data_IF_715307524624
#
_entry.id   IF_715307524624
#
_cell.length_a   1.000
_cell.length_b   1.000
_cell.length_c   1.000
_cell.angle_alpha   90.00
_cell.angle_beta   90.00
_cell.angle_gamma   90.00
#
_symmetry.space_group_name_H-M   'P 1'
#
loop_
_entity.id
_entity.type
_entity.pdbx_description
1 polymer ?
#
# COMPACT_ATOMS: atom_id res chain seq x y z
N UNK A 1 -67.00 39.36 35.36
CA UNK A 1 -65.71 38.48 35.22
C UNK A 1 -66.27 37.83 33.78
N UNK A 2 -65.34 39.15 32.91
CA UNK A 2 -65.91 38.37 31.51
C UNK A 2 -64.66 37.24 30.84
N UNK A 3 -64.93 36.44 30.39
CA UNK A 3 -63.90 34.92 30.56
C UNK A 3 -63.94 35.43 29.21
N UNK A 4 -62.78 35.58 28.60
CA UNK A 4 -62.36 36.19 27.34
C UNK A 4 -61.79 34.76 26.71
N UNK A 5 -62.59 34.52 25.55
CA UNK A 5 -63.29 33.22 24.49
C UNK A 5 -61.49 32.89 23.66
N UNK A 6 -60.53 32.70 23.98
CA UNK A 6 -59.05 32.17 23.27
C UNK A 6 -60.06 31.79 22.21
N UNK A 7 -59.55 31.82 21.29
CA UNK A 7 -60.22 31.27 19.66
C UNK A 7 -59.01 30.19 19.54
N UNK A 8 -58.90 28.64 19.26
CA UNK A 8 -58.38 27.74 19.41
C UNK A 8 -58.24 27.88 17.73
N UNK A 9 -56.69 28.06 17.24
CA UNK A 9 -56.60 27.84 15.67
C UNK A 9 -56.35 26.38 15.44
N UNK A 10 -57.62 26.00 14.87
CA UNK A 10 -57.48 24.32 14.34
C UNK A 10 -56.38 24.42 13.63
N UNK A 11 -54.99 24.27 13.58
CA UNK A 11 -54.07 24.58 12.41
C UNK A 11 -54.22 23.49 11.54
N UNK A 12 -55.20 23.24 10.27
CA UNK A 12 -55.14 22.42 9.41
C UNK A 12 -54.13 21.83 8.95
N UNK A 13 -53.85 20.80 8.59
CA UNK A 13 -52.18 20.33 8.27
C UNK A 13 -52.38 20.81 6.42
N UNK A 14 -51.38 22.01 6.37
CA UNK A 14 -50.74 22.89 4.97
C UNK A 14 -51.21 23.69 5.00
N UNK A 15 -52.08 24.65 5.77
CA UNK A 15 -52.79 25.72 5.72
C UNK A 15 -52.00 26.66 5.65
N UNK A 16 -50.62 26.65 6.23
CA UNK A 16 -49.39 27.50 6.73
C UNK A 16 -48.17 27.70 5.22
N UNK A 17 -48.47 26.13 4.58
CA UNK A 17 -48.12 26.40 3.33
C UNK A 17 -49.02 27.18 2.22
N UNK A 18 -49.89 27.38 2.15
CA UNK A 18 -50.84 27.93 1.18
C UNK A 18 -50.83 29.47 1.77
N UNK A 19 -50.61 29.74 3.22
CA UNK A 19 -50.57 31.57 3.47
C UNK A 19 -49.25 31.65 2.86
N UNK A 20 -48.05 30.80 3.12
CA UNK A 20 -46.50 31.46 1.95
C UNK A 20 -46.54 31.38 1.14
N UNK A 21 -47.30 30.51 0.40
CA UNK A 21 -47.80 31.02 -1.21
C UNK A 21 -48.49 32.20 -1.49
N UNK A 22 -49.29 32.54 -0.81
CA UNK A 22 -50.35 33.85 -0.94
C UNK A 22 -49.16 34.49 -0.79
N UNK A 23 -48.32 34.71 0.30
CA UNK A 23 -47.41 36.26 0.31
C UNK A 23 -46.36 36.63 -0.62
N UNK A 24 -45.90 35.79 -1.81
CA UNK A 24 -45.30 35.46 -2.24
C UNK A 24 -43.66 35.50 -1.92
N UNK A 25 -43.64 34.06 -0.43
CA UNK A 25 -42.38 33.89 0.01
C UNK A 25 -41.92 32.57 -1.20
N UNK A 26 -40.72 33.48 -1.79
CA UNK A 26 -40.03 32.38 -2.63
C UNK A 26 -39.27 31.48 -2.06
N UNK A 27 -40.40 30.63 -1.67
CA UNK A 27 -39.51 28.78 -1.55
C UNK A 27 -38.20 28.57 -1.97
N UNK A 28 -37.65 29.25 -2.09
CA UNK A 28 -36.43 28.67 -2.96
C UNK A 28 -36.08 27.63 -2.59
N UNK A 29 -36.29 26.08 -3.40
CA UNK A 29 -35.97 25.09 -2.86
C UNK A 29 -33.99 25.16 -3.23
N UNK A 30 -33.86 24.87 -1.71
CA UNK A 30 -32.29 25.04 -1.85
C UNK A 30 -32.20 23.40 -2.52
N UNK A 31 -31.72 23.62 -4.02
CA UNK A 31 -30.77 22.24 -4.67
C UNK A 31 -29.74 21.93 -3.82
N UNK A 32 -29.53 20.42 -3.89
CA UNK A 32 -28.42 20.26 -3.28
C UNK A 32 -27.16 20.56 -3.70
N UNK A 33 -26.09 21.37 -2.79
CA UNK A 33 -24.90 21.97 -3.44
C UNK A 33 -24.38 20.26 -4.46
N UNK A 34 -24.42 20.35 -5.60
CA UNK A 34 -23.66 19.06 -6.76
C UNK A 34 -22.40 19.54 -6.67
N UNK A 35 -21.76 18.17 -6.14
CA UNK A 35 -20.08 17.57 -5.93
C UNK A 35 -19.77 18.55 -7.19
N UNK A 36 -18.24 19.00 -7.10
CA UNK A 36 -17.74 19.67 -8.12
C UNK A 36 -17.40 18.54 -9.62
N UNK A 37 -17.43 19.62 -10.55
CA UNK A 37 -17.30 18.34 -11.59
C UNK A 37 -16.22 17.60 -11.60
N UNK A 38 -16.11 16.36 -12.22
CA UNK A 38 -14.91 15.55 -11.95
C UNK A 38 -13.82 16.00 -13.41
N UNK A 39 -12.73 15.94 -12.91
CA UNK A 39 -11.61 16.27 -13.71
C UNK A 39 -11.62 15.08 -14.11
N UNK A 40 -10.78 15.55 -15.71
CA UNK A 40 -10.50 14.43 -16.32
C UNK A 40 -9.24 13.88 -16.19
N UNK A 41 -9.34 12.13 -16.12
CA UNK A 41 -8.20 11.51 -15.46
C UNK A 41 -7.61 10.82 -17.01
N UNK A 42 -6.27 11.09 -16.84
CA UNK A 42 -5.83 9.62 -17.96
C UNK A 42 -6.12 8.34 -17.70
N UNK A 43 -6.99 8.04 -19.16
CA UNK A 43 -7.12 6.49 -19.11
C UNK A 43 -5.95 5.54 -19.21
N UNK A 44 -5.58 4.83 -18.85
CA UNK A 44 -4.74 3.27 -18.46
C UNK A 44 -5.61 2.63 -19.13
N UNK A 45 -4.83 1.36 -19.76
CA UNK A 45 -5.25 -0.21 -19.63
C UNK A 45 -5.21 -0.73 -18.31
N UNK A 46 -5.64 -1.63 -18.20
CA UNK A 46 -6.24 -2.32 -16.86
C UNK A 46 -5.07 -2.83 -16.07
N UNK A 47 -4.40 -3.77 -16.74
CA UNK A 47 -3.49 -4.44 -16.27
C UNK A 47 -2.24 -3.38 -16.21
N UNK A 48 -1.90 -2.05 -16.88
CA UNK A 48 -0.83 -1.21 -17.32
C UNK A 48 -1.22 -0.66 -15.79
N UNK A 49 -2.81 -0.35 -15.65
CA UNK A 49 -2.90 0.86 -14.49
C UNK A 49 -2.84 0.05 -12.90
N UNK A 50 -3.11 -1.33 -13.15
CA UNK A 50 -2.74 -2.44 -11.93
C UNK A 50 -1.61 -2.44 -11.41
N UNK A 51 -0.63 -2.83 -12.51
CA UNK A 51 0.91 -3.23 -12.30
C UNK A 51 1.59 -1.48 -11.94
N UNK A 52 1.09 -0.16 -12.03
CA UNK A 52 1.41 0.85 -11.41
C UNK A 52 1.10 1.21 -10.11
N UNK A 53 0.04 1.04 -9.65
CA UNK A 53 -0.66 1.05 -8.16
C UNK A 53 0.03 -0.32 -7.75
N UNK A 54 0.32 -1.03 -8.09
CA UNK A 54 0.81 -2.53 -7.54
C UNK A 54 2.66 -1.77 -6.88
N UNK A 55 3.35 -1.25 -8.15
CA UNK A 55 4.30 -0.99 -7.64
C UNK A 55 4.62 0.24 -6.44
N UNK A 56 3.77 1.57 -6.81
CA UNK A 56 3.59 2.39 -5.82
C UNK A 56 3.14 1.56 -4.38
N UNK A 57 2.35 0.97 -4.33
CA UNK A 57 1.79 0.61 -3.33
C UNK A 57 3.12 -0.25 -2.31
N UNK A 58 3.42 -0.75 -3.22
CA UNK A 58 4.96 -2.04 -2.43
C UNK A 58 6.07 -1.24 -1.92
N UNK A 59 6.54 0.45 -2.91
CA UNK A 59 7.25 1.02 -2.48
C UNK A 59 7.01 1.12 -1.59
N UNK A 60 5.70 2.23 -1.39
CA UNK A 60 5.37 2.86 -0.18
C UNK A 60 5.08 2.65 1.15
N UNK A 61 4.38 1.64 1.16
CA UNK A 61 3.86 0.65 2.50
C UNK A 61 4.16 -0.62 3.07
N UNK A 62 5.05 -1.58 1.54
CA UNK A 62 5.08 -2.65 1.86
C UNK A 62 6.88 -2.62 1.40
N UNK A 63 7.81 -1.90 2.24
CA UNK A 63 9.06 -2.06 1.82
C UNK A 63 10.26 -3.17 1.98
N UNK A 64 9.50 -4.33 2.96
CA UNK A 64 10.32 -5.51 3.35
C UNK A 64 9.21 -6.58 2.56
N UNK A 65 8.60 -6.43 1.62
CA UNK A 65 8.36 -7.69 1.04
C UNK A 65 8.79 -8.52 0.40
N UNK A 66 9.80 -7.67 -0.30
CA UNK A 66 10.91 -8.55 -0.95
C UNK A 66 11.72 -9.63 0.22
N UNK A 67 12.32 -9.19 1.26
CA UNK A 67 12.70 -9.65 2.53
C UNK A 67 12.17 -11.17 2.88
N UNK A 68 10.51 -10.45 2.83
CA UNK A 68 9.64 -11.30 3.33
C UNK A 68 9.13 -12.67 2.74
N UNK A 69 9.07 -12.49 1.40
CA UNK A 69 9.10 -13.48 0.31
C UNK A 69 10.59 -14.07 0.81
N UNK A 70 11.43 -13.94 0.88
CA UNK A 70 12.56 -14.39 0.35
C UNK A 70 12.58 -15.43 1.77
N UNK A 71 12.44 -14.78 2.57
CA UNK A 71 12.34 -15.79 4.01
C UNK A 71 11.55 -16.54 3.69
N UNK A 72 10.34 -16.58 3.62
CA UNK A 72 9.08 -17.43 2.94
C UNK A 72 9.67 -18.81 1.87
N UNK A 73 10.20 -18.18 1.01
CA UNK A 73 10.63 -19.32 0.16
C UNK A 73 11.94 -20.33 0.61
N UNK A 74 12.79 -19.97 1.22
CA UNK A 74 13.75 -20.50 1.92
C UNK A 74 13.37 -21.43 3.45
N UNK A 75 12.25 -21.24 4.00
CA UNK A 75 11.66 -21.93 4.79
C UNK A 75 11.01 -22.83 4.28
N UNK A 76 9.92 -22.46 3.00
CA UNK A 76 9.43 -23.99 1.86
C UNK A 76 10.38 -24.62 0.95
N UNK A 77 11.19 -24.37 0.75
CA UNK A 77 12.60 -24.94 0.26
C UNK A 77 13.04 -26.03 1.25
N UNK A 78 13.55 -25.56 2.88
CA UNK A 78 13.72 -26.22 3.20
C UNK A 78 12.82 -27.36 3.93
N UNK A 79 11.50 -27.19 4.48
CA UNK A 79 10.40 -28.25 4.58
C UNK A 79 10.32 -28.98 3.15
N UNK A 80 10.06 -28.68 1.70
CA UNK A 80 10.33 -29.47 0.94
C UNK A 80 11.63 -30.07 0.26
N UNK A 81 12.67 -29.58 1.58
CA UNK A 81 13.86 -30.68 1.07
C UNK A 81 14.85 -30.31 -0.59
N UNK A 82 14.07 -28.88 -0.91
CA UNK A 82 14.66 -28.44 -2.68
C UNK A 82 16.15 -27.78 -2.47
N UNK A 83 16.84 -28.70 -2.40
CA UNK A 83 18.33 -28.71 -2.27
C UNK A 83 18.96 -27.61 -3.41
N UNK A 84 18.29 -27.55 -4.65
CA UNK A 84 18.35 -25.95 -5.62
C UNK A 84 18.10 -25.08 -5.14
N UNK A 85 16.99 -24.57 -4.73
CA UNK A 85 16.64 -23.42 -4.41
C UNK A 85 17.45 -22.92 -3.05
N UNK A 86 18.04 -23.76 -2.15
CA UNK A 86 18.55 -24.06 -0.50
C UNK A 86 20.14 -23.28 -1.04
N UNK A 87 20.42 -24.11 -2.22
CA UNK A 87 22.25 -23.72 -2.64
C UNK A 87 21.79 -21.74 -2.77
N UNK A 88 20.70 -21.73 -3.96
CA UNK A 88 20.76 -20.34 -4.30
C UNK A 88 20.63 -19.40 -3.03
N UNK A 89 20.02 -19.68 -2.11
CA UNK A 89 19.84 -18.83 -0.91
C UNK A 89 20.90 -18.65 -0.25
N UNK A 90 21.53 -20.07 -0.38
CA UNK A 90 23.24 -19.74 0.61
C UNK A 90 23.77 -18.73 -0.19
N UNK A 91 24.06 -18.54 -1.53
CA UNK A 91 24.91 -18.04 -2.90
C UNK A 91 24.42 -16.91 -2.75
N UNK A 92 23.05 -16.43 -2.36
CA UNK A 92 22.45 -14.88 -2.69
C UNK A 92 23.10 -14.25 -0.49
N UNK A 93 23.06 -14.82 0.15
CA UNK A 93 23.04 -14.25 1.27
C UNK A 93 24.40 -15.11 1.74
N UNK A 94 25.23 -15.74 1.73
CA UNK A 94 27.01 -15.86 1.86
C UNK A 94 27.94 -14.78 1.39
N UNK A 95 27.61 -14.58 -0.16
CA UNK A 95 28.14 -13.83 -1.16
C UNK A 95 28.45 -12.46 -0.17
N UNK A 96 27.58 -12.07 0.75
CA UNK A 96 27.55 -10.41 1.24
C UNK A 96 28.33 -10.80 2.51
N UNK A 97 28.55 -11.90 2.68
CA UNK A 97 29.54 -12.27 4.06
C UNK A 97 31.03 -12.60 3.44
N UNK A 98 31.96 -11.18 3.32
CA UNK A 98 33.35 -11.08 3.48
C UNK A 98 33.76 -12.05 4.52
N UNK A 99 34.03 -13.60 4.23
CA UNK A 99 34.70 -14.30 5.66
C UNK A 99 35.63 -13.12 6.36
N UNK A 100 35.61 -12.77 7.94
CA UNK A 100 36.77 -12.15 8.96
C UNK A 100 37.95 -12.48 7.89
N UNK A 101 38.37 -11.81 7.22
CA UNK A 101 39.61 -11.95 6.61
C UNK A 101 40.34 -12.14 8.06
N UNK A 102 40.95 -13.69 8.25
CA UNK A 102 41.90 -13.74 9.45
C UNK A 102 43.01 -13.14 9.26
N UNK A 103 43.78 -11.86 9.94
CA UNK A 103 44.52 -10.97 9.66
C UNK A 103 45.66 -11.66 10.52
N UNK A 104 46.23 -12.60 9.69
CA UNK A 104 47.92 -13.22 10.37
C UNK A 104 48.09 -12.82 11.60
N UNK A 105 47.90 -14.23 12.30
CA UNK A 105 48.62 -15.14 13.25
C UNK A 105 50.11 -15.36 12.81
N UNK A 106 50.65 -14.80 12.41
CA UNK A 106 51.96 -14.52 11.99
C UNK A 106 52.92 -13.60 12.83
N UNK A 107 52.88 -13.04 14.07
CA UNK A 107 53.92 -12.26 14.60
C UNK A 107 53.75 -12.48 16.41
N UNK A 108 54.05 -13.91 16.64
CA UNK A 108 54.23 -14.38 17.92
C UNK A 108 56.17 -14.60 17.72
N UNK A 109 56.91 -14.02 18.11
CA UNK A 109 58.41 -14.84 18.42
C UNK A 109 58.00 -15.80 19.53
N UNK A 110 58.61 -17.10 19.25
CA UNK A 110 58.58 -18.31 20.12
C UNK A 110 59.47 -17.98 20.95
N UNK A 111 60.12 -17.71 22.23
CA UNK A 111 61.06 -17.80 22.54
C UNK A 111 60.03 -17.62 24.54
N UNK A 112 59.49 -18.55 25.32
CA UNK A 112 59.93 -18.68 26.45
C UNK A 112 59.30 -19.96 26.39
N UNK A 113 60.42 -20.82 27.33
CA UNK A 113 60.37 -22.52 27.90
C UNK A 113 59.30 -22.34 28.97
N UNK A 114 58.24 -22.26 29.01
CA UNK A 114 57.51 -22.22 30.65
C UNK A 114 57.28 -24.09 30.57
N UNK A 115 58.06 -24.27 32.07
CA UNK A 115 57.58 -25.56 32.27
C UNK A 115 56.18 -26.27 32.63
N UNK A 116 56.04 -27.40 32.34
CA UNK A 116 54.50 -27.94 32.30
C UNK A 116 54.52 -28.10 33.66
N UNK A 117 53.81 -27.28 34.39
CA UNK A 117 53.30 -28.05 35.50
C UNK A 117 51.60 -28.12 35.31
N UNK A 118 51.04 -29.16 35.81
CA UNK A 118 49.70 -30.09 35.18
C UNK A 118 48.64 -29.16 35.49
N UNK A 119 48.17 -29.53 34.51
CA UNK A 119 46.01 -30.01 34.81
C UNK A 119 45.55 -29.11 33.13
N UNK A 120 45.28 -30.12 32.55
CA UNK A 120 44.06 -30.04 31.74
C UNK A 120 44.16 -29.61 30.11
N UNK A 121 43.60 -31.12 29.72
CA UNK A 121 43.30 -30.95 28.82
C UNK A 121 44.31 -31.44 27.35
N UNK A 122 44.71 -33.02 26.88
CA UNK A 122 44.80 -33.47 25.61
C UNK A 122 43.51 -33.35 24.48
N UNK A 123 43.44 -33.17 23.55
CA UNK A 123 42.87 -33.89 22.37
C UNK A 123 41.20 -34.16 21.96
N UNK A 124 41.00 -33.42 20.80
CA UNK A 124 40.08 -34.28 19.89
C UNK A 124 38.30 -33.53 20.24
N UNK A 125 38.22 -32.81 19.33
CA UNK A 125 36.73 -32.80 18.68
C UNK A 125 36.89 -31.01 18.20
N UNK A 126 36.80 -31.27 17.05
CA UNK A 126 36.45 -29.91 16.18
C UNK A 126 34.87 -30.35 15.74
N UNK A 127 34.12 -29.49 16.41
CA UNK A 127 32.89 -28.94 15.95
C UNK A 127 32.79 -28.03 15.98
N UNK A 128 33.04 -27.05 15.01
CA UNK A 128 32.22 -25.74 14.75
C UNK A 128 30.97 -25.62 14.89
N UNK A 129 30.64 -25.16 16.38
CA UNK A 129 29.43 -24.57 17.12
C UNK A 129 29.28 -23.42 16.49
N UNK A 130 28.17 -23.18 15.73
CA UNK A 130 27.98 -22.13 14.96
C UNK A 130 26.41 -21.47 15.65
N UNK A 131 26.89 -20.36 16.01
CA UNK A 131 26.54 -19.40 16.87
C UNK A 131 25.36 -18.61 15.90
N UNK A 132 24.30 -19.41 15.47
CA UNK A 132 23.44 -18.74 14.22
C UNK A 132 22.60 -17.93 15.42
N UNK A 133 23.08 -16.51 15.95
CA UNK A 133 22.38 -15.61 16.79
C UNK A 133 21.27 -15.02 15.44
N UNK A 134 20.33 -15.44 15.04
CA UNK A 134 18.98 -14.38 14.42
C UNK A 134 18.95 -13.46 14.54
N UNK A 135 19.07 -13.25 15.92
CA UNK A 135 18.80 -11.93 16.26
C UNK A 135 19.75 -10.89 15.29
N UNK A 136 20.93 -10.65 15.35
CA UNK A 136 22.21 -10.02 15.17
C UNK A 136 22.04 -9.89 13.37
N UNK A 137 20.92 -10.58 12.69
CA UNK A 137 20.83 -10.70 11.63
C UNK A 137 20.16 -9.31 11.04
N UNK A 138 19.05 -8.62 11.95
CA UNK A 138 17.85 -7.90 11.83
C UNK A 138 19.04 -6.47 11.58
N UNK A 139 19.37 -6.41 12.36
CA UNK A 139 19.95 -4.68 12.46
C UNK A 139 21.30 -4.64 12.12
N UNK A 140 21.36 -5.62 10.61
CA UNK A 140 22.53 -5.36 9.96
C UNK A 140 21.86 -4.48 8.95
N UNK A 141 20.60 -5.39 8.52
CA UNK A 141 19.98 -5.49 7.03
C UNK A 141 19.29 -3.95 7.00
N UNK A 142 18.68 -3.13 7.84
CA UNK A 142 18.39 -1.82 7.87
C UNK A 142 18.75 -0.99 7.67
N UNK A 143 20.70 -0.90 7.51
CA UNK A 143 21.42 -0.05 6.80
C UNK A 143 21.61 -0.44 5.61
N UNK A 144 21.53 -1.26 5.06
CA UNK A 144 22.03 -2.00 3.52
C UNK A 144 21.33 -1.78 2.60
N UNK A 145 19.19 -1.16 2.52
CA UNK A 145 18.65 -0.87 2.10
C UNK A 145 18.77 0.45 1.14
N UNK A 146 19.41 1.39 1.98
CA UNK A 146 19.48 2.60 1.28
C UNK A 146 20.58 2.35 0.21
N UNK A 147 21.57 1.75 -0.54
CA UNK A 147 22.19 1.31 -1.14
C UNK A 147 22.32 1.20 -2.58
N UNK A 148 21.12 0.06 -2.68
CA UNK A 148 20.68 -0.78 -3.96
C UNK A 148 19.89 -0.08 -4.85
N UNK A 149 19.70 1.08 -4.67
CA UNK A 149 18.52 1.66 -5.07
C UNK A 149 18.72 2.41 -6.81
N UNK A 150 20.04 2.40 -7.12
CA UNK A 150 20.71 2.96 -8.14
C UNK A 150 20.81 2.04 -9.45
N UNK A 151 19.87 0.75 -10.06
CA UNK A 151 20.34 0.82 -11.26
C UNK A 151 18.82 -0.17 -12.00
N UNK A 152 18.06 0.84 -12.77
CA UNK A 152 16.86 0.36 -13.30
C UNK A 152 16.27 1.78 -14.51
N UNK A 153 17.26 2.30 -15.11
CA UNK A 153 16.24 2.89 -15.96
C UNK A 153 15.16 2.42 -16.70
N UNK A 154 14.01 2.66 -16.73
CA UNK A 154 12.69 2.89 -17.10
C UNK A 154 11.66 4.24 -16.68
N UNK A 155 11.47 5.10 -17.28
CA UNK A 155 10.15 6.08 -17.20
C UNK A 155 9.95 7.11 -16.37
N UNK A 156 9.76 7.94 -16.53
CA UNK A 156 9.75 9.59 -16.10
C UNK A 156 8.88 9.75 -14.92
N UNK A 157 8.37 9.00 -14.40
CA UNK A 157 7.87 8.33 -12.69
C UNK A 157 8.75 9.05 -11.79
N UNK A 158 9.05 9.97 -11.66
CA UNK A 158 9.77 10.43 -10.39
C UNK A 158 8.83 10.75 -9.20
N UNK A 159 8.79 9.56 -8.66
CA UNK A 159 8.32 9.84 -6.87
C UNK A 159 6.80 10.19 -6.97
N UNK A 160 6.23 10.01 -7.55
CA UNK A 160 4.90 10.00 -7.36
C UNK A 160 4.09 9.30 -6.42
N UNK A 161 3.24 10.01 -5.40
CA UNK A 161 2.91 9.37 -4.57
C UNK A 161 1.39 8.54 -4.96
N UNK A 162 0.89 7.52 -4.17
CA UNK A 162 -0.38 6.71 -4.71
C UNK A 162 -1.87 8.09 -4.98
N UNK A 163 -1.66 8.96 -4.34
CA UNK A 163 -2.62 9.88 -4.25
C UNK A 163 -2.45 10.62 -5.46
N UNK A 164 -1.34 11.16 -6.12
CA UNK A 164 -1.16 11.82 -6.82
C UNK A 164 -1.24 11.06 -8.15
N UNK A 165 -1.11 9.90 -7.97
CA UNK A 165 -1.36 8.81 -9.25
C UNK A 165 -2.71 8.74 -9.15
N UNK A 166 -3.52 8.38 -8.30
CA UNK A 166 -5.22 8.17 -8.32
C UNK A 166 -5.80 9.53 -8.74
N UNK A 167 -5.02 10.61 -8.71
CA UNK A 167 -5.75 11.77 -8.98
C UNK A 167 -6.12 11.71 -10.46
N UNK A 168 -4.60 11.66 -10.99
CA UNK A 168 -3.98 11.65 -12.38
C UNK A 168 -4.98 10.76 -13.22
N UNK A 169 -4.97 9.64 -13.12
CA UNK A 169 -5.11 8.30 -13.69
C UNK A 169 -6.18 7.66 -13.44
N UNK A 170 -7.22 6.89 -14.06
CA UNK A 170 -8.24 5.88 -14.20
C UNK A 170 -7.95 5.06 -15.12
N UNK A 171 -8.59 3.67 -14.86
CA UNK A 171 -8.70 2.42 -15.54
C UNK A 171 -9.71 2.60 -16.72
N UNK A 172 -9.21 1.81 -18.09
CA UNK A 172 -10.27 2.05 -18.51
C UNK A 172 -11.39 1.22 -18.48
N UNK A 173 -11.60 0.44 -17.53
CA UNK A 173 -12.78 -0.23 -16.66
C UNK A 173 -13.43 0.77 -16.31
N UNK A 174 -13.07 1.71 -15.70
CA UNK A 174 -13.65 2.81 -14.83
C UNK A 174 -14.07 4.02 -15.65
N UNK A 175 -13.47 4.34 -16.86
CA UNK A 175 -14.05 5.21 -17.72
C UNK A 175 -14.97 4.69 -18.78
N UNK A 176 -15.14 3.49 -19.30
CA UNK A 176 -15.79 2.15 -19.58
C UNK A 176 -17.40 2.20 -18.84
N UNK A 177 -17.31 2.16 -17.53
CA UNK A 177 -18.41 1.98 -16.66
C UNK A 177 -18.46 3.84 -16.40
N UNK A 178 -18.11 4.86 -16.48
CA UNK A 178 -18.86 6.13 -16.25
C UNK A 178 -19.37 6.27 -17.88
N UNK A 179 -18.99 5.82 -19.12
CA UNK A 179 -19.22 5.71 -20.52
C UNK A 179 -21.22 5.65 -20.22
N UNK A 180 -21.08 4.20 -19.95
CA UNK A 180 -22.07 3.52 -19.63
C UNK A 180 -23.70 4.24 -18.77
N UNK A 181 -22.55 4.54 -17.74
CA UNK A 181 -23.65 5.58 -16.77
C UNK A 181 -24.26 6.96 -17.42
N UNK A 182 -22.96 7.36 -18.40
CA UNK A 182 -23.84 8.80 -19.35
C UNK A 182 -24.75 8.45 -19.81
N UNK A 183 -24.46 7.21 -20.78
CA UNK A 183 -25.51 6.81 -21.76
C UNK A 183 -27.10 6.25 -21.24
N UNK A 184 -26.85 5.39 -19.84
CA UNK A 184 -28.23 5.69 -19.12
C UNK A 184 -28.59 7.13 -18.75
N UNK A 185 -28.43 7.92 -18.21
CA UNK A 185 -28.70 9.20 -18.17
C UNK A 185 -29.73 9.77 -18.77
N UNK A 186 -28.64 9.36 -20.42
CA UNK A 186 -29.20 10.41 -21.81
C UNK A 186 -30.85 9.75 -22.13
N UNK A 187 -30.37 8.14 -21.88
CA UNK A 187 -31.52 7.72 -22.24
C UNK A 187 -32.84 7.65 -21.13
N UNK A 188 -32.57 7.84 -20.26
CA UNK A 188 -33.42 8.32 -19.26
C UNK A 188 -33.99 9.77 -19.46
N UNK A 189 -33.42 10.84 -19.47
CA UNK A 189 -33.64 11.79 -19.42
C UNK A 189 -34.66 11.78 -21.15
N UNK A 190 -34.12 11.25 -22.03
CA UNK A 190 -35.35 11.51 -23.34
C UNK A 190 -36.37 10.63 -23.31
N UNK A 191 -36.67 9.73 -22.29
CA UNK A 191 -38.19 8.94 -21.91
C UNK A 191 -38.78 9.73 -21.18
N UNK A 192 -38.35 10.47 -20.18
CA UNK A 192 -38.87 11.12 -19.43
C UNK A 192 -39.69 12.37 -19.70
N UNK A 193 -38.69 13.55 -20.96
CA UNK A 193 -38.81 14.01 -22.20
C UNK A 193 -40.17 13.65 -23.02
N UNK A 194 -39.97 12.43 -23.24
CA UNK A 194 -41.16 12.05 -24.12
C UNK A 194 -42.52 11.78 -23.75
N UNK A 195 -42.65 10.98 -22.17
CA UNK A 195 -43.70 10.97 -21.40
C UNK A 195 -44.25 12.55 -21.33
N UNK A 196 -43.78 13.57 -21.08
CA UNK A 196 -44.16 15.10 -20.64
C UNK A 196 -44.33 15.47 -21.72
N UNK A 197 -44.18 15.19 -23.33
CA UNK A 197 -44.73 15.57 -24.12
C UNK A 197 -46.03 14.98 -24.92
N UNK A 198 -46.33 14.01 -24.35
CA UNK A 198 -47.54 13.24 -24.69
C UNK A 198 -48.67 13.41 -23.73
N UNK A 199 -48.94 14.53 -22.96
CA UNK A 199 -49.68 14.89 -21.96
C UNK A 199 -50.08 15.99 -21.90
#
# INVERSE_FOLDING_TARGET
>A
TDKMAQSDSVTVPGEMAIQAAKQNVELVFKKPVQPPARKRKKVLDEDSYVKEVEKIIERDFFPDLENLKEKLDYLEAKETNDVVKLREFYSKYSAVKDPPILQNVEDSPATFETPITGHSKRGGSATPGINYSLDNLLDSQNKMVKDIAEDEKSSQSGKMSLDEFLDKHTSEDNESFEEIMKENERRFKIKELHYHKKN
#
